data_IF_914814739875
#
_entry.id   IF_914814739875
#
_cell.length_a   1.000
_cell.length_b   1.000
_cell.length_c   1.000
_cell.angle_alpha   90.00
_cell.angle_beta   90.00
_cell.angle_gamma   90.00
#
_symmetry.space_group_name_H-M   'P 1'
#
loop_
_entity.id
_entity.type
_entity.pdbx_description
1 polymer ?
#
# COMPACT_ATOMS: atom_id res chain seq x y z
N UNK A 1 -15.52 -3.97 1.68
CA UNK A 1 -14.31 -4.09 2.64
C UNK A 1 -13.98 -2.98 3.38
N UNK A 2 -13.43 -2.78 4.33
CA UNK A 2 -13.33 -2.00 5.22
C UNK A 2 -11.28 -1.54 5.37
N UNK A 3 -11.41 -0.42 5.51
CA UNK A 3 -10.30 -0.17 5.76
C UNK A 3 -9.29 -0.65 6.29
N UNK A 4 -9.31 -1.19 7.33
CA UNK A 4 -8.72 -1.76 8.24
C UNK A 4 -8.77 -3.44 7.74
N UNK A 5 -9.16 -3.99 6.92
CA UNK A 5 -9.09 -5.20 6.11
C UNK A 5 -7.99 -5.10 5.33
N UNK A 6 -7.84 -4.05 4.96
CA UNK A 6 -6.72 -3.19 3.62
C UNK A 6 -5.22 -3.30 4.13
N UNK A 7 -5.35 -2.35 5.52
CA UNK A 7 -4.03 -2.43 6.44
C UNK A 7 -3.56 -3.57 6.85
N UNK A 8 -4.25 -4.64 6.40
CA UNK A 8 -3.94 -6.11 7.61
C UNK A 8 -3.20 -6.69 6.22
N UNK A 9 -3.41 -6.38 4.93
CA UNK A 9 -2.83 -7.05 4.21
C UNK A 9 -1.72 -6.78 3.70
N UNK A 10 -0.58 -7.49 2.86
CA UNK A 10 0.88 -7.01 2.72
C UNK A 10 0.98 -6.74 1.20
N UNK A 11 1.32 -5.49 0.96
CA UNK A 11 1.24 -4.93 -0.29
C UNK A 11 2.81 -5.30 -1.29
N UNK A 12 2.10 -5.90 -2.29
CA UNK A 12 3.45 -6.68 -3.21
C UNK A 12 3.33 -5.81 -4.65
N UNK A 13 4.66 -6.32 -4.40
CA UNK A 13 5.29 -5.37 -6.27
C UNK A 13 4.97 -6.82 -7.14
N UNK A 14 3.69 -6.72 -8.41
CA UNK A 14 3.62 -7.17 -9.49
C UNK A 14 4.69 -7.42 -10.37
N UNK A 15 5.63 -6.33 -10.57
CA UNK A 15 6.90 -6.11 -11.40
C UNK A 15 7.87 -7.16 -11.02
N UNK A 16 8.15 -7.21 -9.81
CA UNK A 16 9.23 -8.16 -9.03
C UNK A 16 8.57 -9.04 -7.94
N UNK A 17 7.84 -8.83 -7.68
CA UNK A 17 7.32 -9.49 -6.08
C UNK A 17 7.89 -9.22 -5.09
N UNK A 18 8.42 -8.18 -5.08
CA UNK A 18 8.51 -7.86 -3.32
C UNK A 18 7.67 -7.08 -2.83
N UNK A 19 7.87 -7.57 -1.35
CA UNK A 19 7.26 -6.74 -0.21
C UNK A 19 7.22 -5.34 -0.31
N UNK A 20 6.18 -4.31 -0.24
CA UNK A 20 6.81 -3.10 -0.22
C UNK A 20 6.29 -2.51 1.07
N UNK A 21 5.39 -3.24 1.51
CA UNK A 21 4.78 -2.78 2.86
C UNK A 21 3.24 -3.16 3.54
N UNK A 22 2.68 -2.56 3.99
CA UNK A 22 1.66 -2.23 4.44
C UNK A 22 0.84 -0.96 3.96
N UNK A 23 -0.49 -0.55 3.96
CA UNK A 23 -1.06 0.86 3.54
C UNK A 23 -0.84 1.10 5.30
N UNK A 24 -0.40 2.49 5.48
CA UNK A 24 -1.02 3.26 6.91
C UNK A 24 -1.38 4.22 6.56
N UNK A 25 -2.00 4.78 5.37
CA UNK A 25 -2.71 5.93 5.45
C UNK A 25 -3.24 6.08 4.00
N UNK A 26 -4.06 6.72 3.93
CA UNK A 26 -5.14 7.22 2.47
C UNK A 26 -5.49 8.43 2.23
N UNK A 27 -5.08 8.94 1.49
CA UNK A 27 -5.12 10.58 0.88
C UNK A 27 -6.07 10.88 0.06
N UNK A 28 -7.19 11.82 0.50
CA UNK A 28 -8.20 11.82 0.18
C UNK A 28 -8.56 13.23 -0.53
N UNK A 29 -9.08 13.42 -1.63
CA UNK A 29 -9.38 14.79 -2.56
C UNK A 29 -10.16 15.27 -1.64
N UNK A 30 -10.84 16.46 -1.40
CA UNK A 30 -11.69 16.95 -1.32
C UNK A 30 -13.38 16.42 -1.40
N UNK A 31 -13.44 16.03 -2.70
CA UNK A 31 -14.89 15.63 -2.38
C UNK A 31 -15.02 14.20 -2.76
N UNK A 32 -13.84 14.04 -1.84
CA UNK A 32 -13.78 12.37 -1.08
C UNK A 32 -13.44 11.06 -1.93
N UNK A 33 -12.94 11.63 -2.84
CA UNK A 33 -12.18 10.28 -3.83
C UNK A 33 -11.14 10.03 -3.18
N UNK A 34 -10.20 8.77 -3.08
CA UNK A 34 -9.08 8.63 -2.89
C UNK A 34 -8.36 8.66 -3.73
N UNK A 35 -7.41 9.63 -3.48
CA UNK A 35 -5.75 9.87 -4.38
C UNK A 35 -4.93 8.78 -4.38
N UNK A 36 -4.45 8.58 -2.93
CA UNK A 36 -3.67 7.07 -2.88
C UNK A 36 -3.77 6.41 -2.06
N UNK A 37 -3.01 5.28 -1.86
CA UNK A 37 -2.83 4.46 -0.50
C UNK A 37 -1.27 5.24 -0.27
N UNK A 38 -1.04 5.08 0.69
CA UNK A 38 0.25 5.42 1.64
C UNK A 38 0.71 4.14 1.68
N UNK A 39 1.68 3.58 1.76
CA UNK A 39 2.76 2.64 1.89
C UNK A 39 4.05 2.43 2.86
N UNK A 40 4.09 1.97 3.64
CA UNK A 40 5.46 1.76 4.59
C UNK A 40 5.72 0.63 4.29
N UNK A 41 7.11 0.57 4.64
CA UNK A 41 7.65 -1.04 5.17
C UNK A 41 7.28 -1.02 6.39
N UNK A 42 7.96 -2.61 6.62
CA UNK A 42 7.63 -2.96 7.69
C UNK A 42 8.38 -2.46 9.26
N UNK A 43 7.69 -2.50 10.07
CA UNK A 43 8.58 -1.27 11.35
C UNK A 43 10.12 -1.08 11.27
N UNK A 44 10.67 -3.04 11.35
CA UNK A 44 11.97 -2.88 11.19
C UNK A 44 12.72 -2.32 10.23
N UNK A 45 12.15 -2.35 9.12
CA UNK A 45 12.83 -1.34 8.13
C UNK A 45 13.19 -0.27 8.18
N UNK A 46 12.26 0.54 8.51
CA UNK A 46 12.02 1.88 9.00
C UNK A 46 13.50 2.26 9.95
N UNK A 47 14.01 1.40 10.71
CA UNK A 47 15.58 1.54 11.25
C UNK A 47 16.80 2.25 9.98
N UNK A 48 16.62 0.91 9.12
CA UNK A 48 17.40 1.02 8.33
C UNK A 48 17.51 2.25 6.77
N UNK A 49 15.60 2.66 6.30
CA UNK A 49 15.67 3.15 5.41
C UNK A 49 14.11 4.25 5.91
N UNK A 50 15.01 5.29 6.51
CA UNK A 50 14.12 6.13 6.58
C UNK A 50 13.23 6.34 5.00
N UNK A 51 12.43 6.86 5.52
CA UNK A 51 11.42 7.31 4.22
C UNK A 51 11.61 6.58 2.55
N UNK A 52 10.92 4.99 3.17
CA UNK A 52 10.65 4.14 2.16
C UNK A 52 9.24 4.25 1.50
N UNK A 53 8.34 5.67 1.95
CA UNK A 53 7.11 5.65 1.73
C UNK A 53 6.72 5.61 0.21
N UNK A 54 5.74 4.80 0.04
CA UNK A 54 5.14 4.85 -1.40
C UNK A 54 3.73 4.99 -1.90
N UNK A 55 3.56 5.94 -2.70
CA UNK A 55 2.48 6.30 -2.67
C UNK A 55 1.50 5.10 -4.18
N UNK A 56 0.31 4.60 -3.78
CA UNK A 56 -0.07 3.65 -4.77
C UNK A 56 -1.53 4.58 -5.21
N UNK A 57 -1.66 4.74 -6.24
CA UNK A 57 -3.16 5.07 -7.15
C UNK A 57 -4.13 3.92 -7.00
N UNK A 58 -5.14 4.36 -6.93
CA UNK A 58 -6.17 3.32 -7.28
C UNK A 58 -5.90 1.96 -8.25
N UNK A 59 -6.10 3.05 -9.41
CA UNK A 59 -5.59 2.30 -10.52
C UNK A 59 -4.29 1.28 -10.94
N UNK A 60 -3.00 1.14 -9.91
CA UNK A 60 -2.36 0.64 -9.99
C UNK A 60 -2.67 -0.63 -8.71
N UNK A 61 -3.15 -0.74 -7.81
CA UNK A 61 -3.96 -1.74 -7.41
C UNK A 61 -4.67 -2.95 -8.75
N UNK A 62 -4.02 -3.98 -8.53
CA UNK A 62 -4.31 -5.17 -10.09
C UNK A 62 -5.18 -6.50 -9.11
N UNK A 63 -5.33 -6.30 -7.83
CA UNK A 63 -5.72 -7.44 -7.47
C UNK A 63 -5.68 -7.41 -5.41
N UNK A 64 -6.77 -7.69 -4.72
CA UNK A 64 -6.81 -7.83 -3.68
C UNK A 64 -7.47 -9.07 -3.02
N UNK A 65 -5.99 -9.82 -2.24
CA UNK A 65 -6.60 -11.38 -2.15
C UNK A 65 -6.57 -11.01 -0.81
N UNK A 66 -6.72 -12.29 0.26
CA UNK A 66 -7.03 -12.79 1.05
C UNK A 66 -5.72 -11.81 2.66
N UNK A 67 -4.73 -11.82 2.02
CA UNK A 67 -3.63 -11.34 2.85
C UNK A 67 -3.23 -10.99 1.99
N UNK A 68 -2.81 -10.22 0.61
CA UNK A 68 -1.78 -9.78 -0.39
C UNK A 68 -2.98 -8.71 -1.08
N UNK A 69 -2.21 -7.63 -1.39
CA UNK A 69 -2.61 -6.38 -2.43
C UNK A 69 -1.53 -6.38 -3.52
N UNK A 70 -2.05 -6.94 -4.14
CA UNK A 70 -0.62 -6.81 -6.20
C UNK A 70 -1.41 -5.40 -6.89
N UNK A 71 0.25 -5.28 -6.53
CA UNK A 71 0.39 -3.57 -7.27
C UNK A 71 1.31 -3.70 -8.42
N UNK A 72 1.08 -2.14 -9.16
CA UNK A 72 1.47 -2.37 -10.54
C UNK A 72 3.02 -1.34 -10.40
N UNK A 73 3.81 -1.55 -9.39
CA UNK A 73 4.98 -0.99 -9.47
C UNK A 73 6.30 -1.10 -9.58
#
# INVERSE_FOLDING_TARGET
MRVSDLQAKDVVSLLDGRKLGRIVDIELSENGNVNYFVVEPKRFFRFFGSNSEVNVAMNQIKKIGEDVILVEI
#
